data_IF_485628143995
#
_entry.id   IF_485628143995
#
_cell.length_a   1.000
_cell.length_b   1.000
_cell.length_c   1.000
_cell.angle_alpha   90.00
_cell.angle_beta   90.00
_cell.angle_gamma   90.00
#
_symmetry.space_group_name_H-M   'P 1'
#
loop_
_entity.id
_entity.type
_entity.pdbx_description
1 polymer ?
#
# COMPACT_ATOMS: atom_id res chain seq x y z
N UNK A 1 -14.41 28.39 10.51
CA UNK A 1 -13.79 27.20 10.29
C UNK A 1 -12.71 26.31 11.61
N UNK A 2 -12.55 25.14 10.71
CA UNK A 2 -11.54 24.92 12.01
C UNK A 2 -10.43 24.89 12.06
N UNK A 3 -9.31 25.87 12.58
CA UNK A 3 -7.86 25.82 12.64
C UNK A 3 -6.75 24.56 11.85
N UNK A 4 -7.80 23.37 11.77
CA UNK A 4 -7.07 22.22 11.19
C UNK A 4 -7.29 22.41 9.41
N UNK A 5 -8.70 23.01 9.02
CA UNK A 5 -9.07 22.82 7.91
C UNK A 5 -9.02 24.33 7.15
N UNK A 6 -7.89 25.74 7.99
CA UNK A 6 -7.49 26.44 7.31
C UNK A 6 -5.70 26.01 6.99
N UNK A 7 -5.32 25.19 8.12
CA UNK A 7 -3.69 24.62 7.89
C UNK A 7 -3.80 23.95 6.56
N UNK A 8 -4.38 22.84 5.96
CA UNK A 8 -4.44 21.90 4.98
C UNK A 8 -5.06 22.49 3.93
N UNK A 9 -5.83 23.47 3.65
CA UNK A 9 -6.36 24.59 2.68
C UNK A 9 -5.03 25.67 2.29
N UNK A 10 -4.19 25.87 2.98
CA UNK A 10 -3.07 27.10 3.17
C UNK A 10 -1.58 25.58 2.30
N UNK A 11 -1.82 24.59 3.06
CA UNK A 11 -0.66 23.53 2.37
C UNK A 11 -1.17 23.30 1.19
N UNK A 12 -2.03 23.28 0.66
CA UNK A 12 -2.85 22.69 -0.49
C UNK A 12 -2.72 23.77 -1.52
N UNK A 13 -2.61 25.32 -1.07
CA UNK A 13 -2.44 26.43 -1.95
C UNK A 13 -0.56 26.27 -2.15
N UNK A 14 -0.19 26.51 -1.38
CA UNK A 14 1.70 26.40 -1.23
C UNK A 14 2.08 24.97 -2.41
N UNK A 15 1.67 23.52 -2.34
CA UNK A 15 2.07 22.68 -2.84
C UNK A 15 1.54 23.00 -4.77
N UNK A 16 0.35 23.59 -4.69
CA UNK A 16 -0.22 23.73 -6.50
C UNK A 16 0.60 24.85 -6.83
N UNK A 17 1.05 26.31 -5.96
CA UNK A 17 1.76 26.96 -6.47
C UNK A 17 3.45 26.35 -6.62
N UNK A 18 3.65 25.05 -5.95
CA UNK A 18 5.41 24.53 -5.87
C UNK A 18 4.95 24.14 -7.32
N UNK A 19 3.96 23.07 -7.06
CA UNK A 19 3.32 22.19 -8.17
C UNK A 19 3.76 22.90 -9.82
N UNK A 20 3.07 24.04 -9.92
CA UNK A 20 3.18 24.74 -11.17
C UNK A 20 4.30 25.13 -11.49
N UNK A 21 5.25 26.36 -10.65
CA UNK A 21 6.73 26.63 -10.78
C UNK A 21 7.20 25.70 -11.19
N UNK A 22 7.80 24.58 -10.41
CA UNK A 22 8.32 23.67 -11.00
C UNK A 22 8.11 22.76 -12.50
N UNK A 23 6.71 22.93 -12.62
CA UNK A 23 6.90 22.33 -14.23
C UNK A 23 7.37 23.53 -15.18
N UNK A 24 6.76 24.51 -15.12
CA UNK A 24 7.41 25.69 -15.70
C UNK A 24 9.18 26.18 -15.82
N UNK A 25 9.83 25.25 -14.77
CA UNK A 25 11.20 25.31 -14.68
C UNK A 25 11.48 24.17 -15.21
N UNK A 26 10.59 22.94 -14.71
CA UNK A 26 11.11 21.84 -15.66
C UNK A 26 12.13 20.79 -14.86
N UNK A 27 11.37 21.40 -13.12
CA UNK A 27 12.05 20.80 -12.19
C UNK A 27 11.35 19.35 -11.85
N UNK A 28 11.93 18.04 -11.75
CA UNK A 28 11.44 16.76 -11.82
C UNK A 28 11.83 16.27 -10.30
N UNK A 29 11.17 15.69 -9.82
CA UNK A 29 11.24 14.80 -9.05
C UNK A 29 11.03 13.93 -8.51
N UNK A 30 11.44 12.39 -8.98
CA UNK A 30 10.81 11.23 -9.29
C UNK A 30 12.15 10.59 -8.37
N UNK A 31 11.57 10.16 -7.17
CA UNK A 31 12.38 9.33 -6.17
C UNK A 31 12.73 7.79 -6.64
N UNK A 32 13.89 8.11 -6.20
CA UNK A 32 14.64 6.90 -7.06
C UNK A 32 14.72 5.58 -5.72
N UNK A 33 13.67 5.39 -5.23
CA UNK A 33 13.34 4.62 -4.46
C UNK A 33 13.68 2.90 -4.51
N UNK A 34 15.08 2.68 -4.02
CA UNK A 34 15.73 1.57 -5.14
C UNK A 34 15.10 0.18 -4.60
N UNK A 35 14.77 -0.68 -5.48
CA UNK A 35 14.91 -2.06 -5.52
C UNK A 35 13.68 -2.98 -4.54
N UNK A 36 12.42 -2.29 -4.56
CA UNK A 36 10.82 -2.89 -4.05
C UNK A 36 9.97 -2.93 -5.04
N UNK A 37 9.83 -3.85 -5.42
CA UNK A 37 8.47 -4.58 -5.82
C UNK A 37 7.42 -4.51 -5.20
N UNK A 38 6.16 -4.57 -5.69
CA UNK A 38 5.12 -4.69 -4.96
C UNK A 38 4.24 -6.50 -5.28
N UNK A 39 4.00 -7.44 -5.12
CA UNK A 39 3.75 -8.52 -5.19
C UNK A 39 2.08 -9.10 -4.26
N UNK A 40 0.94 -8.96 -4.98
CA UNK A 40 0.28 -9.71 -4.91
C UNK A 40 -0.05 -11.05 -4.26
N UNK A 41 0.17 -11.27 -3.31
CA UNK A 41 0.19 -13.00 -3.06
C UNK A 41 -1.42 -13.56 -2.86
N UNK A 42 -1.91 -12.65 -2.64
CA UNK A 42 -3.64 -12.78 -2.66
C UNK A 42 -4.33 -11.78 -2.52
N UNK A 43 -5.28 -11.74 -3.22
CA UNK A 43 -6.38 -10.54 -3.02
C UNK A 43 -7.24 -11.07 -2.74
N UNK A 44 -7.68 -12.11 -1.73
CA UNK A 44 -8.86 -12.66 -1.06
C UNK A 44 -8.69 -11.73 0.32
N UNK A 45 -9.64 -11.37 0.68
CA UNK A 45 -9.61 -10.85 2.21
C UNK A 45 -10.64 -11.41 2.66
N UNK A 46 -11.02 -11.70 4.56
CA UNK A 46 -12.09 -12.21 4.93
C UNK A 46 -12.70 -10.94 6.20
N UNK A 47 -12.27 -9.98 5.52
CA UNK A 47 -13.29 -8.99 5.81
C UNK A 47 -13.67 -7.61 4.92
N UNK A 48 -14.93 -7.21 5.49
CA UNK A 48 -15.85 -6.73 4.14
C UNK A 48 -16.22 -4.99 4.49
N UNK A 49 -14.67 -4.38 4.65
CA UNK A 49 -14.74 -3.02 5.38
C UNK A 49 -15.48 -2.34 4.65
N UNK A 50 -16.64 -1.38 4.73
CA UNK A 50 -17.30 0.00 3.98
C UNK A 50 -16.35 0.51 3.69
N UNK A 51 -14.89 1.19 3.76
CA UNK A 51 -14.25 1.66 3.29
C UNK A 51 -13.12 1.74 2.48
N UNK A 52 -13.12 0.08 2.09
CA UNK A 52 -12.67 -0.67 1.25
C UNK A 52 -12.68 -0.61 -0.06
N UNK A 53 -11.96 -0.66 -0.98
CA UNK A 53 -12.26 -1.02 -2.50
C UNK A 53 -12.48 -2.61 -2.68
N UNK A 54 -12.13 -3.61 -1.77
CA UNK A 54 -12.15 -4.62 -1.90
C UNK A 54 -13.89 -5.35 -2.43
N UNK A 55 -15.14 -4.71 -1.28
CA UNK A 55 -16.01 -5.42 -1.76
C UNK A 55 -16.63 -4.57 -3.17
N UNK A 56 -16.15 -3.65 -3.84
CA UNK A 56 -16.30 -3.46 -4.82
C UNK A 56 -15.67 -3.78 -6.57
N UNK A 57 -14.30 -4.75 -5.76
CA UNK A 57 -13.20 -5.25 -6.89
C UNK A 57 -14.03 -6.62 -7.68
N UNK A 58 -13.79 -5.77 -8.84
CA UNK A 58 -14.41 -6.73 -10.10
C UNK A 58 -13.34 -7.73 -10.43
N UNK A 59 -11.94 -7.67 -10.59
CA UNK A 59 -11.15 -8.59 -11.01
C UNK A 59 -11.38 -9.70 -9.64
N UNK A 60 -10.68 -11.03 -10.74
CA UNK A 60 -11.14 -11.93 -9.49
C UNK A 60 -10.03 -12.08 -8.11
N UNK A 61 -10.76 -12.63 -7.46
CA UNK A 61 -10.32 -12.77 -6.32
C UNK A 61 -9.37 -14.23 -5.71
N UNK A 62 -7.94 -13.90 -5.83
CA UNK A 62 -7.31 -15.11 -5.94
C UNK A 62 -6.30 -15.65 -5.05
N UNK A 63 -5.76 -16.24 -4.54
CA UNK A 63 -4.11 -16.30 -4.63
C UNK A 63 -3.47 -16.77 -5.52
N UNK A 64 -2.28 -16.16 -5.71
CA UNK A 64 -1.03 -16.65 -6.66
C UNK A 64 -0.22 -18.31 -6.32
N UNK A 65 -0.08 -18.91 -7.38
CA UNK A 65 0.04 -20.20 -7.00
C UNK A 65 2.30 -19.79 -6.53
N UNK A 66 2.44 -20.77 -5.52
CA UNK A 66 3.65 -20.85 -5.05
C UNK A 66 4.78 -20.95 -6.58
N UNK A 67 4.51 -21.69 -7.66
CA UNK A 67 5.28 -21.72 -8.62
C UNK A 67 5.92 -20.70 -9.51
N UNK A 68 4.71 -19.78 -9.42
CA UNK A 68 4.44 -17.99 -10.25
C UNK A 68 5.08 -17.50 -9.05
N UNK A 69 4.89 -16.98 -7.93
CA UNK A 69 5.50 -16.40 -7.54
C UNK A 69 7.17 -16.69 -7.27
N UNK A 70 7.62 -17.70 -7.01
CA UNK A 70 9.50 -18.14 -7.50
C UNK A 70 9.82 -17.99 -8.40
N UNK A 71 8.73 -17.44 -9.57
CA UNK A 71 9.13 -17.09 -10.96
C UNK A 71 9.31 -15.55 -10.70
N UNK A 72 8.42 -15.31 -10.37
CA UNK A 72 8.34 -13.67 -10.33
C UNK A 72 9.20 -12.91 -9.42
N UNK A 73 9.79 -13.39 -8.04
CA UNK A 73 10.96 -13.18 -7.63
C UNK A 73 12.08 -13.17 -7.89
N UNK A 74 12.38 -14.22 -9.13
CA UNK A 74 13.67 -14.54 -9.78
C UNK A 74 14.24 -13.65 -10.93
N UNK A 75 12.57 -13.21 -11.66
CA UNK A 75 12.90 -12.00 -12.71
C UNK A 75 12.85 -10.92 -11.94
N UNK A 76 12.23 -11.01 -10.66
CA UNK A 76 12.71 -9.48 -10.01
C UNK A 76 13.75 -9.05 -9.32
N UNK A 77 14.18 -10.24 -8.95
CA UNK A 77 15.86 -10.34 -8.28
C UNK A 77 17.04 -9.83 -9.67
N UNK A 78 16.69 -10.74 -10.89
CA UNK A 78 17.34 -10.41 -12.17
C UNK A 78 16.76 -8.89 -12.88
N UNK A 79 16.22 -8.20 -12.45
CA UNK A 79 16.12 -6.57 -12.67
C UNK A 79 16.62 -5.91 -11.87
N UNK A 80 16.92 -6.53 -10.59
CA UNK A 80 17.28 -5.93 -9.60
C UNK A 80 16.75 -5.19 -8.19
N UNK A 81 15.46 -5.87 -8.81
CA UNK A 81 14.99 -5.62 -7.02
C UNK A 81 15.60 -6.70 -6.38
N UNK A 82 15.17 -5.99 -4.92
CA UNK A 82 15.73 -6.87 -3.70
C UNK A 82 14.60 -6.58 -2.30
N UNK A 83 14.05 -6.30 -2.62
CA UNK A 83 12.95 -6.00 -1.67
C UNK A 83 11.47 -5.96 -2.33
N UNK A 84 10.48 -6.75 -0.94
CA UNK A 84 9.44 -7.04 -1.65
C UNK A 84 7.93 -6.50 -0.83
N UNK A 85 7.31 -6.13 -0.96
CA UNK A 85 6.07 -5.49 -0.55
C UNK A 85 5.08 -6.65 -0.70
N UNK A 86 4.45 -7.35 0.07
CA UNK A 86 3.86 -8.57 -0.15
C UNK A 86 2.26 -8.26 0.03
N UNK A 87 1.81 -7.15 0.19
CA UNK A 87 0.55 -6.21 0.60
C UNK A 87 0.04 -6.00 -0.59
N UNK A 88 -1.32 -6.89 -0.93
CA UNK A 88 -1.85 -6.03 -2.32
C UNK A 88 -2.51 -4.45 -2.39
N UNK A 89 -3.44 -3.80 -2.90
CA UNK A 89 -3.60 -2.79 -2.61
C UNK A 89 -5.07 -2.97 -1.52
N UNK A 90 -5.45 -4.14 -2.31
CA UNK A 90 -6.51 -5.04 -1.42
C UNK A 90 -6.23 -6.83 -0.82
N UNK A 91 -6.85 -7.38 0.09
CA UNK A 91 -7.04 -8.61 0.87
C UNK A 91 -6.18 -8.74 1.79
N UNK A 92 -5.78 -10.10 2.15
CA UNK A 92 -4.67 -9.84 3.42
C UNK A 92 -3.56 -10.78 2.93
N UNK A 93 -2.62 -10.85 3.21
CA UNK A 93 -1.50 -12.05 3.08
C UNK A 93 -1.70 -13.56 4.10
N UNK A 94 -2.58 -13.03 5.14
CA UNK A 94 -2.71 -15.03 5.74
C UNK A 94 -3.90 -15.79 5.14
N UNK A 95 -4.78 -14.53 3.95
CA UNK A 95 -5.96 -15.14 3.15
C UNK A 95 -4.92 -15.91 2.14
N UNK A 96 -3.60 -16.08 1.82
CA UNK A 96 -3.11 -16.86 1.08
C UNK A 96 -2.70 -18.63 1.84
N UNK A 97 -3.63 -19.38 1.47
CA UNK A 97 -3.08 -20.95 2.20
C UNK A 97 -1.60 -21.38 2.12
N UNK A 98 -1.15 -20.72 1.16
CA UNK A 98 0.46 -21.00 0.72
C UNK A 98 1.42 -19.76 1.08
N UNK A 99 1.57 -18.95 2.37
CA UNK A 99 1.97 -17.92 2.35
C UNK A 99 3.10 -17.79 3.13
N UNK A 100 3.46 -18.61 3.56
CA UNK A 100 4.33 -19.51 4.71
C UNK A 100 5.18 -19.99 3.94
N UNK A 101 5.08 -21.11 2.85
CA UNK A 101 5.85 -21.27 2.03
C UNK A 101 6.95 -20.13 0.73
N UNK A 102 5.94 -19.21 0.42
CA UNK A 102 6.78 -17.86 0.28
C UNK A 102 7.61 -17.03 0.65
N UNK A 103 7.29 -16.92 2.14
CA UNK A 103 7.64 -16.27 3.00
C UNK A 103 9.44 -17.38 3.00
N UNK A 104 9.33 -18.31 3.35
CA UNK A 104 10.56 -19.32 3.56
C UNK A 104 11.47 -19.38 1.72
N UNK A 105 10.43 -19.06 0.92
CA UNK A 105 11.47 -18.90 -0.11
C UNK A 105 11.92 -17.74 -0.52
N UNK A 106 11.77 -16.18 0.21
CA UNK A 106 12.19 -15.02 0.47
C UNK A 106 13.08 -15.21 1.40
N UNK A 107 13.18 -16.28 2.61
CA UNK A 107 14.33 -16.25 3.53
C UNK A 107 15.12 -16.70 3.38
N UNK A 108 15.14 -18.04 2.21
CA UNK A 108 16.13 -18.70 1.49
C UNK A 108 17.04 -18.28 0.42
N UNK A 109 16.49 -17.00 0.03
CA UNK A 109 16.83 -16.32 -1.65
C UNK A 109 18.17 -15.31 -1.41
N UNK A 110 19.31 -15.79 -1.84
CA UNK A 110 20.72 -15.14 -1.56
C UNK A 110 19.98 -13.47 -1.86
N UNK A 111 19.64 -12.81 -2.79
CA UNK A 111 19.81 -11.85 -3.30
C UNK A 111 18.56 -10.88 -2.67
N UNK A 112 17.48 -11.44 -1.66
CA UNK A 112 16.83 -10.77 -1.12
C UNK A 112 16.97 -10.21 -0.15
N UNK A 113 16.83 -8.77 0.49
CA UNK A 113 17.44 -7.67 1.60
C UNK A 113 16.12 -8.22 2.56
N UNK A 114 15.16 -8.29 1.70
CA UNK A 114 13.83 -8.07 2.83
C UNK A 114 12.60 -7.98 2.02
N UNK A 115 12.01 -8.33 2.91
CA UNK A 115 10.64 -7.99 2.43
C UNK A 115 9.04 -7.62 3.50
N UNK A 116 8.13 -6.99 3.37
CA UNK A 116 7.29 -6.51 4.12
C UNK A 116 5.50 -6.29 3.50
N UNK A 117 4.55 -6.58 4.82
CA UNK A 117 3.54 -6.77 4.44
C UNK A 117 2.48 -5.73 5.52
N UNK A 118 1.30 -5.85 5.01
CA UNK A 118 0.06 -4.59 5.63
C UNK A 118 -0.52 -6.46 6.14
N UNK A 119 -1.28 -6.14 7.00
CA UNK A 119 -2.40 -7.72 7.33
C UNK A 119 -3.61 -7.05 8.67
N UNK A 120 -4.48 -7.23 8.68
CA UNK A 120 -5.70 -7.08 9.64
C UNK A 120 -5.66 -8.30 11.01
N UNK A 121 -4.58 -9.13 10.99
CA UNK A 121 -4.01 -9.94 12.03
C UNK A 121 -5.21 -10.84 12.05
N UNK A 122 -6.14 -10.59 11.83
CA UNK A 122 -7.56 -11.64 12.52
C UNK A 122 -7.41 -13.27 11.88
N UNK A 123 -6.62 -13.26 10.88
CA UNK A 123 -6.22 -14.48 10.35
C UNK A 123 -5.27 -16.19 10.92
N UNK A 124 -4.49 -15.29 11.28
CA UNK A 124 -3.28 -16.13 11.89
C UNK A 124 -3.58 -17.07 13.05
N UNK A 125 -3.25 -18.22 13.00
CA UNK A 125 -3.24 -18.94 14.18
C UNK A 125 -2.18 -18.89 15.06
N UNK A 126 -2.15 -19.42 16.39
CA UNK A 126 -1.04 -19.23 17.26
C UNK A 126 0.07 -19.85 16.95
N UNK A 127 0.41 -21.16 15.75
CA UNK A 127 1.15 -21.05 15.18
C UNK A 127 1.73 -20.66 14.20
N UNK A 128 0.93 -19.77 13.70
CA UNK A 128 1.36 -19.21 12.56
C UNK A 128 2.22 -17.17 12.75
N UNK A 129 1.73 -17.24 14.45
CA UNK A 129 2.46 -15.69 15.13
C UNK A 129 3.90 -16.64 15.61
N UNK A 130 4.21 -17.81 15.61
CA UNK A 130 4.96 -17.91 16.45
C UNK A 130 6.08 -18.49 14.77
N UNK A 131 5.84 -18.85 13.64
CA UNK A 131 6.47 -18.81 12.39
C UNK A 131 7.25 -17.35 12.33
N UNK A 132 5.83 -16.36 11.97
CA UNK A 132 6.31 -15.04 11.96
C UNK A 132 7.52 -14.69 12.69
N UNK A 133 7.41 -14.98 14.14
CA UNK A 133 8.73 -14.38 14.92
C UNK A 133 9.93 -15.33 14.45
N UNK A 134 10.00 -16.03 13.72
CA UNK A 134 11.06 -16.80 13.16
C UNK A 134 11.75 -16.39 12.23
N UNK A 135 11.09 -15.86 11.43
CA UNK A 135 11.40 -15.13 10.10
C UNK A 135 12.79 -14.22 10.18
N UNK A 136 13.88 -13.86 9.69
CA UNK A 136 14.91 -13.20 9.62
C UNK A 136 15.05 -11.85 8.33
N UNK A 137 14.54 -12.33 7.55
CA UNK A 137 14.53 -11.43 6.23
C UNK A 137 13.26 -10.64 5.96
N UNK A 138 12.31 -10.94 7.23
CA UNK A 138 10.72 -10.17 7.16
C UNK A 138 11.40 -8.25 7.75
N UNK A 139 11.04 -7.78 7.24
CA UNK A 139 11.41 -6.15 7.84
C UNK A 139 10.85 -5.50 8.40
N UNK A 140 9.42 -5.59 7.90
CA UNK A 140 8.44 -5.03 8.85
C UNK A 140 6.97 -5.42 8.40
N UNK A 141 6.04 -5.31 9.78
CA UNK A 141 4.78 -5.74 9.43
C UNK A 141 3.97 -4.51 9.83
N UNK A 142 2.95 -3.77 8.96
CA UNK A 142 1.75 -2.90 9.64
C UNK A 142 0.44 -4.03 10.30
N UNK A 143 -0.18 -3.64 11.16
CA UNK A 143 -1.38 -4.05 11.03
C UNK A 143 -2.19 -3.22 11.38
N UNK A 144 -3.51 -3.28 10.20
CA UNK A 144 -4.15 -2.65 9.78
C UNK A 144 -5.37 -2.81 10.96
N UNK A 145 -5.54 -1.82 12.30
CA UNK A 145 -6.72 -1.96 13.47
C UNK A 145 -7.90 -1.67 12.49
N UNK A 146 -9.56 -1.88 12.60
CA UNK A 146 -10.56 -1.45 12.27
C UNK A 146 -11.61 -1.13 13.59
N UNK A 147 -12.46 -0.04 13.71
CA UNK A 147 -12.90 0.19 15.24
C UNK A 147 -12.27 0.44 16.19
N UNK A 148 -12.94 0.79 17.14
CA UNK A 148 -12.00 0.92 18.53
C UNK A 148 -12.82 -0.26 19.71
N UNK A 149 -13.45 -0.72 19.13
CA UNK A 149 -14.50 -2.01 20.48
C UNK A 149 -15.49 -2.89 19.32
N UNK A 150 -16.27 -3.70 19.68
CA UNK A 150 -16.92 -4.81 18.71
C UNK A 150 -17.71 -4.27 18.11
N UNK A 151 -18.62 -3.01 18.65
CA UNK A 151 -19.88 -2.55 17.96
C UNK A 151 -19.18 -1.50 16.59
N UNK A 152 -18.14 -0.88 16.79
CA UNK A 152 -17.64 -0.09 15.98
C UNK A 152 -16.43 -0.96 15.21
N UNK A 153 -15.94 -2.25 15.44
CA UNK A 153 -15.44 -3.56 14.37
C UNK A 153 -16.32 -3.88 13.32
N UNK A 154 -17.36 -4.29 14.15
CA UNK A 154 -18.35 -4.76 13.49
C UNK A 154 -19.01 -3.91 11.88
N UNK A 155 -19.36 -2.77 12.76
CA UNK A 155 -19.87 -1.85 11.69
C UNK A 155 -19.43 -1.32 10.15
N UNK A 156 -17.89 -1.16 10.59
CA UNK A 156 -16.65 -1.17 9.65
C UNK A 156 -16.26 -2.34 9.03
N UNK A 157 -16.29 -3.78 9.51
CA UNK A 157 -15.53 -4.99 9.04
C UNK A 157 -16.61 -5.60 7.98
N UNK A 158 -17.92 -5.71 8.90
CA UNK A 158 -19.08 -6.20 8.37
C UNK A 158 -18.43 -7.86 9.46
N UNK A 159 -17.38 -7.96 9.82
CA UNK A 159 -17.15 -9.45 11.02
C UNK A 159 -17.76 -9.30 12.14
N UNK A 160 -18.21 -10.61 12.54
CA UNK A 160 -18.70 -10.82 14.15
C UNK A 160 -17.83 -10.44 14.93
N UNK A 161 -18.53 -10.40 16.06
CA UNK A 161 -17.72 -10.43 18.27
C UNK A 161 -16.50 -11.18 17.70
N UNK A 162 -17.01 -12.31 17.58
CA UNK A 162 -15.80 -13.44 17.15
C UNK A 162 -14.55 -13.38 16.76
N UNK A 163 -14.69 -12.79 15.59
CA UNK A 163 -13.27 -12.15 14.85
C UNK A 163 -12.97 -11.07 15.83
N UNK A 164 -13.64 -10.05 15.96
CA UNK A 164 -12.72 -8.77 17.09
C UNK A 164 -12.56 -9.40 18.34
N UNK A 165 -12.79 -10.50 18.77
CA UNK A 165 -12.19 -11.53 19.91
C UNK A 165 -10.91 -12.17 19.45
N UNK A 166 -10.98 -12.50 18.05
CA UNK A 166 -9.66 -13.18 17.56
C UNK A 166 -8.57 -12.48 17.59
N UNK A 167 -8.95 -11.69 16.58
CA UNK A 167 -7.94 -10.24 16.91
C UNK A 167 -6.82 -9.96 17.96
N UNK A 168 -7.81 -9.72 18.97
CA UNK A 168 -7.34 -9.60 20.32
C UNK A 168 -6.78 -10.00 20.93
N UNK A 169 -7.21 -11.85 21.09
CA UNK A 169 -6.19 -12.58 21.14
C UNK A 169 -4.66 -13.17 20.48
N UNK A 170 -4.95 -12.94 19.14
CA UNK A 170 -3.92 -12.55 18.49
C UNK A 170 -2.53 -11.35 19.18
N UNK A 171 -3.34 -10.45 18.99
CA UNK A 171 -2.50 -9.46 19.66
C UNK A 171 -1.69 -9.04 20.72
N UNK A 172 -2.67 -10.06 22.06
CA UNK A 172 -2.03 -10.25 23.01
C UNK A 172 -0.87 -11.41 23.07
N UNK A 173 -1.40 -12.52 22.64
CA UNK A 173 -0.16 -13.22 21.92
C UNK A 173 1.26 -12.52 21.46
N UNK A 174 0.68 -11.63 20.50
CA UNK A 174 1.75 -10.84 19.56
C UNK A 174 2.75 -10.12 20.84
N UNK A 175 2.07 -9.34 21.60
CA UNK A 175 2.39 -8.64 22.51
C UNK A 175 3.41 -9.41 23.30
N UNK A 176 3.06 -10.45 24.71
CA UNK A 176 3.59 -11.69 24.85
C UNK A 176 4.91 -11.95 24.45
N UNK A 177 5.27 -11.85 23.26
CA UNK A 177 6.45 -12.12 22.40
C UNK A 177 7.03 -11.27 21.69
N UNK A 178 6.76 -9.73 22.26
CA UNK A 178 7.52 -8.53 21.62
C UNK A 178 8.75 -8.57 21.38
N UNK A 179 9.39 -9.13 22.20
CA UNK A 179 10.89 -8.87 22.65
C UNK A 179 11.91 -10.27 21.55
N UNK A 180 10.86 -10.82 21.04
CA UNK A 180 11.14 -12.13 20.26
C UNK A 180 11.80 -11.80 18.65
N UNK A 181 10.88 -10.36 18.12
CA UNK A 181 10.47 -10.32 17.05
C UNK A 181 11.66 -9.55 15.97
N UNK A 182 11.96 -10.26 15.35
CA UNK A 182 13.36 -9.64 14.34
C UNK A 182 12.92 -8.05 13.14
N UNK A 183 11.45 -7.84 13.23
CA UNK A 183 11.27 -7.02 12.58
C UNK A 183 10.27 -5.81 12.98
N UNK A 184 10.49 -4.76 12.31
CA UNK A 184 9.51 -3.43 12.79
C UNK A 184 8.14 -3.69 12.99
N UNK A 185 7.37 -3.52 14.06
CA UNK A 185 6.10 -3.50 14.09
C UNK A 185 5.49 -2.22 14.08
N UNK A 186 4.07 -1.90 13.83
CA UNK A 186 3.17 -0.33 13.66
C UNK A 186 1.82 -1.09 13.26
N UNK A 187 1.20 -0.21 13.68
CA UNK A 187 -0.44 -0.13 14.16
C UNK A 187 -1.21 1.27 12.99
N UNK A 188 -1.31 0.78 12.17
CA UNK A 188 -2.67 1.43 11.93
C UNK A 188 -3.78 1.61 12.08
N UNK A 189 -4.29 1.76 13.08
CA UNK A 189 -5.83 1.85 13.85
C UNK A 189 -6.44 3.29 12.64
N UNK A 190 -7.65 2.39 12.59
CA UNK A 190 -8.69 3.59 11.65
C UNK A 190 -9.92 2.89 12.44
N UNK A 191 -10.76 4.20 12.98
CA UNK A 191 -12.22 4.20 13.77
C UNK A 191 -13.16 5.50 13.52
N UNK A 192 -14.35 5.45 13.88
CA UNK A 192 -14.77 6.33 13.69
C UNK A 192 -14.53 7.92 14.42
N UNK A 193 -15.36 8.98 13.75
CA UNK A 193 -14.96 10.37 14.65
C UNK A 193 -15.55 9.79 15.95
N UNK A 194 -16.16 9.16 16.36
CA UNK A 194 -16.15 9.41 17.98
C UNK A 194 -15.58 8.41 18.95
N UNK A 195 -14.91 7.67 18.00
CA UNK A 195 -13.59 7.00 18.97
C UNK A 195 -13.02 7.62 20.11
N UNK A 196 -12.90 7.07 21.40
CA UNK A 196 -12.43 7.85 22.27
C UNK A 196 -11.26 8.09 22.77
N UNK A 197 -10.71 9.22 23.92
CA UNK A 197 -9.48 9.38 23.71
C UNK A 197 -8.73 8.48 24.81
N UNK A 198 -9.67 7.95 25.89
CA UNK A 198 -9.19 6.61 26.53
C UNK A 198 -9.65 5.72 26.67
N UNK A 199 -8.83 4.62 26.46
CA UNK A 199 -9.13 3.30 26.23
C UNK A 199 -10.50 2.44 26.79
N UNK A 200 -11.42 2.18 26.31
CA UNK A 200 -12.56 1.98 27.23
C UNK A 200 -12.73 0.56 26.49
N UNK A 201 -12.16 -0.07 25.74
CA UNK A 201 -12.17 -1.43 25.04
C UNK A 201 -10.95 -2.24 25.66
N UNK A 202 -11.02 -3.38 25.44
CA UNK A 202 -9.56 -4.66 25.03
C UNK A 202 -8.67 -4.00 24.45
N UNK A 203 -9.43 -3.78 22.77
CA UNK A 203 -8.48 -3.42 22.39
C UNK A 203 -7.23 -2.63 21.89
N UNK A 204 -8.45 -1.61 22.50
CA UNK A 204 -7.67 0.22 22.94
C UNK A 204 -6.62 -0.27 24.08
N UNK A 205 -7.39 -0.68 25.56
CA UNK A 205 -6.25 -1.04 26.34
C UNK A 205 -4.85 -1.91 25.44
N UNK A 206 -5.03 -2.76 24.39
CA UNK A 206 -3.93 -3.68 24.31
C UNK A 206 -3.01 -2.34 23.27
N UNK A 207 -3.64 -1.66 21.97
CA UNK A 207 -2.85 -0.38 21.81
C UNK A 207 -2.07 0.21 22.47
N UNK A 208 -2.49 1.04 23.94
CA UNK A 208 -1.82 1.98 25.05
C UNK A 208 -0.64 1.01 25.70
N UNK A 209 -0.91 -0.37 25.54
CA UNK A 209 0.14 -1.43 26.10
C UNK A 209 1.84 -1.47 24.85
N UNK A 210 0.89 -1.60 23.58
CA UNK A 210 2.09 -1.08 22.42
C UNK A 210 2.47 -0.16 22.49
N UNK A 211 2.40 1.11 22.41
CA UNK A 211 2.64 1.88 22.32
C UNK A 211 3.47 2.71 23.85
N UNK A 212 3.59 1.93 25.13
CA UNK A 212 4.27 2.18 25.93
C UNK A 212 5.07 1.09 25.35
N UNK A 213 5.60 -0.16 24.88
CA UNK A 213 6.40 -0.78 25.25
C UNK A 213 7.22 -0.05 23.47
N UNK A 214 7.21 1.10 23.13
CA UNK A 214 7.64 1.89 22.30
C UNK A 214 7.47 1.41 20.38
N UNK A 215 6.17 0.61 20.49
CA UNK A 215 5.41 0.49 19.42
C UNK A 215 4.82 1.51 18.35
N UNK A 216 4.79 2.48 17.40
CA UNK A 216 4.30 3.25 17.25
C UNK A 216 2.67 3.04 16.23
N UNK A 217 1.72 3.32 16.65
CA UNK A 217 0.20 3.47 17.03
C UNK A 217 -0.18 4.79 16.08
N UNK A 218 -0.58 4.59 14.90
CA UNK A 218 -0.92 5.57 13.72
C UNK A 218 -2.96 5.64 14.13
N UNK A 219 -3.29 6.80 14.25
CA UNK A 219 -4.67 6.59 14.86
C UNK A 219 -5.32 7.56 13.93
N UNK A 220 -6.34 7.17 13.20
CA UNK A 220 -7.08 7.68 12.37
C UNK A 220 -8.81 7.98 12.63
N UNK A 221 -9.05 9.46 12.61
CA UNK A 221 -10.06 9.74 13.40
C UNK A 221 -11.17 9.39 11.69
N UNK A 222 -12.32 8.48 11.65
CA UNK A 222 -13.06 9.44 10.99
C UNK A 222 -12.85 9.48 9.43
N UNK A 223 -11.51 9.92 8.98
CA UNK A 223 -11.62 10.15 7.90
C UNK A 223 -10.61 9.11 6.99
N UNK A 224 -11.25 9.04 5.93
CA UNK A 224 -10.53 7.51 5.10
C UNK A 224 -10.23 8.52 3.58
N UNK A 225 -9.91 7.60 3.01
CA UNK A 225 -9.26 8.20 1.48
C UNK A 225 -10.69 6.86 0.79
N UNK A 226 -10.33 7.88 -0.42
CA UNK A 226 -11.58 7.27 -1.49
C UNK A 226 -11.73 5.96 -2.67
N UNK A 227 -10.07 5.45 -2.46
CA UNK A 227 -9.63 4.54 -3.23
C UNK A 227 -10.05 4.76 -4.80
N UNK A 228 -9.39 5.54 -5.28
CA UNK A 228 -9.34 6.31 -6.23
C UNK A 228 -10.78 6.82 -7.15
N UNK A 229 -11.78 6.97 -6.28
CA UNK A 229 -13.37 6.46 -6.70
C UNK A 229 -14.03 5.22 -6.37
N UNK A 230 -13.64 4.51 -6.04
CA UNK A 230 -14.57 2.86 -5.32
C UNK A 230 -14.88 3.47 -3.92
N UNK A 231 -14.94 4.18 -3.62
CA UNK A 231 -15.40 4.30 -2.05
C UNK A 231 -16.30 5.63 -1.89
N UNK A 232 -17.30 5.66 -1.86
CA UNK A 232 -17.88 6.78 -1.94
C UNK A 232 -18.26 7.14 -0.11
N UNK A 233 -19.51 8.62 0.33
CA UNK A 233 -19.91 8.46 1.26
C UNK A 233 -20.90 7.88 1.38
N UNK A 234 -21.73 7.14 0.18
CA UNK A 234 -22.52 6.26 0.23
C UNK A 234 -22.15 4.93 1.24
N UNK A 235 -21.04 4.79 1.06
CA UNK A 235 -20.47 3.46 1.50
C UNK A 235 -20.71 3.28 2.86
N UNK A 236 -20.61 4.51 3.18
CA UNK A 236 -20.20 4.30 5.03
C UNK A 236 -21.05 5.39 5.46
N UNK A 237 -22.67 5.40 4.96
CA UNK A 237 -23.97 5.67 5.42
C UNK A 237 -24.32 5.17 6.95
N UNK A 238 -24.88 5.91 7.64
CA UNK A 238 -24.66 5.51 9.39
C UNK A 238 -23.30 5.32 9.96
N UNK A 239 -22.63 5.40 9.79
CA UNK A 239 -21.48 5.88 10.63
C UNK A 239 -20.43 6.95 10.47
N UNK A 240 -20.37 7.58 11.87
CA UNK A 240 -19.47 8.92 11.45
C UNK A 240 -18.17 9.00 10.70
N UNK A 241 -18.07 8.70 9.25
CA UNK A 241 -16.96 8.65 8.66
C UNK A 241 -17.28 9.17 7.62
N UNK A 242 -16.18 10.08 7.65
CA UNK A 242 -16.04 11.07 5.85
C UNK A 242 -14.76 10.51 4.98
N UNK A 243 -15.20 10.26 3.56
CA UNK A 243 -14.40 9.98 2.64
C UNK A 243 -14.01 11.24 1.92
N UNK A 244 -12.41 11.37 2.01
CA UNK A 244 -11.83 12.39 1.19
C UNK A 244 -12.31 12.71 -0.20
N UNK A 245 -12.87 13.40 -0.64
CA UNK A 245 -12.51 13.66 -2.07
C UNK A 245 -11.04 14.02 -3.09
N UNK A 246 -11.36 13.43 -4.50
CA UNK A 246 -10.36 13.97 -5.03
C UNK A 246 -9.96 15.44 -5.27
N UNK A 247 -11.13 16.33 -5.01
CA UNK A 247 -11.08 17.45 -5.44
C UNK A 247 -9.88 18.54 -4.76
N UNK A 248 -9.61 18.14 -3.71
CA UNK A 248 -8.78 18.66 -2.64
C UNK A 248 -7.76 18.50 -2.83
N UNK A 249 -6.82 17.87 -4.43
CA UNK A 249 -5.58 17.19 -4.67
C UNK A 249 -5.65 18.07 -6.28
N UNK A 250 -4.57 18.82 -6.39
CA UNK A 250 -3.88 19.34 -7.32
C UNK A 250 -3.12 18.52 -8.25
N UNK A 251 -3.42 18.06 -9.61
CA UNK A 251 -3.18 16.49 -10.02
C UNK A 251 -2.47 17.58 -11.76
N UNK A 252 -1.21 17.09 -11.85
CA UNK A 252 -0.34 18.24 -12.72
C UNK A 252 0.83 17.20 -12.61
N UNK A 253 1.01 16.58 -14.19
CA UNK A 253 2.48 15.49 -14.39
C UNK A 253 2.49 14.13 -13.75
N UNK A 254 2.69 13.48 -14.09
CA UNK A 254 2.89 12.17 -14.27
C UNK A 254 2.46 12.06 -12.71
N UNK A 255 2.38 10.80 -11.80
CA UNK A 255 2.99 10.59 -10.66
C UNK A 255 3.52 9.57 -9.98
N UNK A 256 4.37 10.00 -9.33
CA UNK A 256 5.58 9.64 -8.76
C UNK A 256 5.21 8.22 -8.57
N UNK A 257 3.89 7.55 -7.92
CA UNK A 257 3.93 6.33 -7.74
C UNK A 257 3.68 5.19 -9.05
N UNK A 258 3.88 5.41 -10.34
CA UNK A 258 3.76 4.78 -11.46
C UNK A 258 5.57 4.60 -11.49
N UNK A 259 6.22 5.20 -10.87
CA UNK A 259 8.27 4.89 -11.01
C UNK A 259 7.78 4.12 -9.79
N UNK A 260 7.25 4.12 -8.81
CA UNK A 260 7.85 3.19 -7.32
C UNK A 260 7.18 2.43 -6.78
N UNK A 261 5.92 2.30 -7.34
CA UNK A 261 4.82 0.93 -6.76
C UNK A 261 4.32 0.39 -8.06
N UNK A 262 5.38 -0.33 -9.27
CA UNK A 262 4.63 -1.27 -9.97
C UNK A 262 4.22 -2.64 -9.24
N UNK A 263 3.17 -3.11 -9.57
CA UNK A 263 2.52 -4.02 -9.26
C UNK A 263 2.15 -5.48 -9.93
N UNK A 264 2.72 -6.57 -9.46
CA UNK A 264 2.94 -7.63 -9.88
C UNK A 264 1.28 -8.23 -8.95
N UNK A 265 -0.05 -8.63 -9.89
CA UNK A 265 -1.22 -8.95 -9.12
C UNK A 265 -0.85 -10.60 -9.49
N UNK A 266 -1.68 -10.85 -8.26
CA UNK A 266 -2.25 -12.26 -8.08
C UNK A 266 -2.31 -13.15 -9.24
N UNK A 267 -2.80 -12.82 -10.14
CA UNK A 267 -3.58 -13.30 -11.84
C UNK A 267 -2.64 -13.14 -12.63
N UNK A 268 -0.90 -12.80 -12.59
CA UNK A 268 0.16 -12.14 -13.33
C UNK A 268 -0.32 -11.11 -14.46
N UNK A 269 -1.05 -10.04 -13.95
CA UNK A 269 -1.22 -9.08 -14.28
C UNK A 269 -0.36 -7.83 -14.15
N UNK A 270 0.59 -7.18 -14.25
CA UNK A 270 1.01 -6.09 -13.61
C UNK A 270 0.97 -4.81 -14.18
N UNK A 271 0.38 -3.96 -12.78
CA UNK A 271 -0.24 -2.92 -12.77
C UNK A 271 0.20 -1.74 -12.24
N UNK A 272 0.59 -0.25 -13.22
CA UNK A 272 1.38 0.97 -12.95
C UNK A 272 0.92 0.98 -11.41
N UNK A 273 0.15 0.96 -10.85
CA UNK A 273 -0.24 1.68 -9.24
C UNK A 273 -0.57 0.42 -8.18
N UNK A 274 -0.16 0.23 -7.38
CA UNK A 274 -0.05 -0.57 -5.96
C UNK A 274 -1.05 0.15 -4.87
N UNK A 275 -1.01 1.53 -5.34
CA UNK A 275 -2.13 2.38 -4.19
C UNK A 275 -3.82 2.23 -4.26
N UNK A 276 -4.12 2.61 -5.15
CA UNK A 276 -5.77 2.63 -5.56
C UNK A 276 -6.31 2.08 -6.69
N UNK A 277 -5.40 1.24 -7.52
CA UNK A 277 -6.21 0.50 -8.32
C UNK A 277 -6.41 -0.61 -8.38
N UNK A 278 -7.60 -1.13 -8.04
CA UNK A 278 -7.54 -2.47 -7.54
C UNK A 278 -8.07 -3.68 -8.15
N UNK A 279 -8.32 -2.91 -9.71
CA UNK A 279 -8.65 -3.92 -10.64
C UNK A 279 -7.75 -3.82 -12.33
N UNK A 280 -6.61 -3.34 -11.48
CA UNK A 280 -5.42 -2.88 -12.47
C UNK A 280 -6.00 -2.26 -13.54
N UNK A 281 -6.79 -1.25 -13.89
CA UNK A 281 -7.03 -0.15 -14.69
C UNK A 281 -6.28 0.50 -15.53
N UNK A 282 -4.88 0.77 -14.71
CA UNK A 282 -3.49 1.13 -15.17
C UNK A 282 -2.69 -0.03 -15.74
N UNK A 283 -2.89 -0.68 -16.17
CA UNK A 283 -2.65 -2.23 -16.83
C UNK A 283 -1.66 -1.91 -17.63
N UNK A 284 0.21 -2.30 -17.38
CA UNK A 284 1.45 -2.01 -18.55
C UNK A 284 1.69 -3.55 -18.90
N UNK A 285 1.27 -4.75 -18.59
CA UNK A 285 1.85 -5.72 -18.71
C UNK A 285 0.83 -7.01 -18.31
N UNK A 286 1.69 -8.32 -18.82
CA UNK A 286 1.07 -9.41 -18.25
C UNK A 286 2.28 -10.73 -18.34
N UNK A 287 2.84 -11.00 -16.70
CA UNK A 287 3.70 -12.01 -16.80
C UNK A 287 3.44 -13.25 -17.48
N UNK A 288 2.11 -13.61 -17.67
CA UNK A 288 1.72 -14.88 -18.18
C UNK A 288 2.36 -15.02 -19.48
N UNK A 289 2.09 -13.58 -20.50
CA UNK A 289 2.45 -13.38 -22.27
C UNK A 289 3.88 -13.04 -21.96
N UNK A 290 4.72 -11.45 -21.13
CA UNK A 290 5.59 -11.15 -21.61
C UNK A 290 6.65 -11.10 -19.91
N UNK A 291 7.48 -11.47 -20.33
CA UNK A 291 8.58 -10.84 -19.00
C UNK A 291 9.24 -9.92 -18.25
N UNK A 292 9.10 -10.23 -16.88
CA UNK A 292 9.01 -8.62 -16.09
C UNK A 292 9.64 -7.47 -16.83
N UNK A 293 11.18 -7.59 -17.47
CA UNK A 293 12.28 -7.16 -17.57
C UNK A 293 11.57 -6.21 -19.18
N UNK A 294 10.66 -6.90 -19.78
CA UNK A 294 9.97 -6.32 -21.40
C UNK A 294 8.98 -5.31 -20.98
N UNK A 295 8.16 -5.72 -19.53
CA UNK A 295 7.21 -4.87 -19.38
C UNK A 295 7.49 -3.96 -18.34
N UNK A 296 8.28 -3.46 -17.67
CA UNK A 296 9.01 -2.53 -17.29
C UNK A 296 10.11 -1.90 -17.54
N UNK A 297 9.84 -1.77 -18.89
CA UNK A 297 10.81 -1.35 -19.89
C UNK A 297 10.42 0.09 -20.73
N UNK A 298 11.36 1.38 -21.04
CA UNK A 298 10.74 2.29 -21.63
C UNK A 298 10.48 1.64 -23.42
N UNK A 299 11.19 0.74 -23.88
CA UNK A 299 10.22 -0.19 -24.83
C UNK A 299 8.84 -0.61 -24.85
N UNK A 300 8.65 -0.71 -23.62
CA UNK A 300 6.81 -0.72 -23.59
C UNK A 300 5.88 0.39 -23.71
N UNK A 301 5.18 0.13 -24.75
CA UNK A 301 4.22 1.01 -25.23
C UNK A 301 3.54 1.29 -24.16
N UNK A 302 2.96 0.58 -23.45
CA UNK A 302 1.62 0.88 -22.41
C UNK A 302 2.33 1.64 -21.39
N UNK A 303 3.41 1.68 -21.05
CA UNK A 303 4.05 1.72 -19.78
C UNK A 303 4.28 3.26 -20.24
N UNK A 304 4.91 3.57 -21.59
CA UNK A 304 5.36 5.01 -21.62
C UNK A 304 3.95 5.47 -21.70
N UNK A 305 3.21 5.08 -22.40
CA UNK A 305 1.54 5.87 -22.55
C UNK A 305 1.05 6.12 -21.61
N UNK A 306 0.99 5.42 -20.48
CA UNK A 306 0.81 5.67 -19.06
C UNK A 306 0.88 6.80 -18.30
N UNK A 307 2.69 6.99 -18.26
CA UNK A 307 3.25 8.12 -18.00
C UNK A 307 2.93 9.69 -18.58
N UNK A 308 2.97 8.78 -19.91
CA UNK A 308 2.66 10.86 -21.20
C UNK A 308 1.47 11.17 -20.90
N UNK A 309 0.54 10.22 -21.06
CA UNK A 309 -0.74 10.59 -21.29
C UNK A 309 -0.70 11.48 -19.81
N UNK A 310 -0.81 11.00 -18.30
CA UNK A 310 -0.68 11.86 -16.62
C UNK A 310 0.22 12.97 -17.25
N UNK A 311 1.32 13.38 -17.94
CA UNK A 311 2.16 14.16 -18.13
C UNK A 311 1.23 15.29 -18.97
N UNK A 312 0.54 15.05 -19.93
CA UNK A 312 -0.42 15.71 -20.71
C UNK A 312 -1.59 16.34 -19.74
N UNK A 313 -1.57 15.86 -18.71
CA UNK A 313 -2.82 16.13 -17.89
C UNK A 313 -3.93 15.49 -17.92
N UNK A 314 -4.18 13.92 -18.79
CA UNK A 314 -4.84 12.86 -19.45
C UNK A 314 -4.98 12.16 -18.50
N UNK A 315 -5.96 12.15 -17.37
CA UNK A 315 -6.04 10.79 -15.95
C UNK A 315 -7.02 10.19 -16.48
N UNK A 316 -6.44 8.51 -16.59
CA UNK A 316 -7.54 7.52 -16.40
C UNK A 316 -8.44 7.68 -15.08
N UNK A 317 -9.67 7.36 -15.15
CA UNK A 317 -10.87 7.55 -14.24
C UNK A 317 -10.11 7.24 -13.02
N UNK A 318 -9.89 6.09 -12.32
CA UNK A 318 -8.98 5.79 -11.30
C UNK A 318 -7.84 7.08 -10.81
N UNK A 319 -6.92 7.23 -11.64
CA UNK A 319 -5.83 8.24 -11.21
C UNK A 319 -6.55 9.48 -11.15
N UNK A 320 -7.84 9.82 -11.78
CA UNK A 320 -8.89 11.30 -11.72
C UNK A 320 -9.54 11.42 -10.30
N UNK A 321 -10.17 10.60 -10.02
CA UNK A 321 -10.76 10.55 -9.16
C UNK A 321 -9.88 10.08 -7.46
N UNK A 322 -8.53 9.65 -7.61
CA UNK A 322 -7.86 9.28 -6.42
C UNK A 322 -7.23 11.12 -5.67
N UNK A 323 -7.83 10.23 -3.99
CA UNK A 323 -7.26 11.45 -3.21
C UNK A 323 -5.72 11.14 -2.85
N UNK A 324 -4.92 10.57 -3.63
CA UNK A 324 -3.85 9.99 -2.92
C UNK A 324 -2.32 10.52 -4.07
N UNK A 325 -2.75 10.96 -5.20
CA UNK A 325 -1.77 11.74 -5.85
C UNK A 325 -0.65 12.08 -5.65
N UNK A 326 0.61 12.24 -6.18
CA UNK A 326 1.69 12.93 -5.85
C UNK A 326 2.44 13.13 -7.23
N UNK A 327 2.19 14.21 -7.94
CA UNK A 327 2.84 14.51 -8.67
C UNK A 327 4.34 14.94 -8.70
N UNK A 328 5.59 14.67 -9.64
CA UNK A 328 6.62 14.53 -9.67
C UNK A 328 7.35 15.72 -9.82
N UNK A 329 6.38 17.12 -10.35
CA UNK A 329 6.90 18.69 -9.77
C UNK A 329 6.76 18.93 -7.98
N UNK A 330 6.59 17.80 -7.05
CA UNK A 330 6.58 18.21 -5.96
C UNK A 330 7.35 17.74 -5.01
N UNK A 331 8.46 18.80 -4.66
CA UNK A 331 9.56 18.02 -3.59
C UNK A 331 8.93 17.94 -2.24
N UNK A 332 8.43 16.80 -1.86
CA UNK A 332 7.98 16.48 -0.93
C UNK A 332 8.98 16.48 0.59
N UNK A 333 8.36 16.97 1.18
CA UNK A 333 9.29 16.53 2.34
C UNK A 333 9.94 15.47 2.99
N UNK A 334 9.44 14.41 2.55
CA UNK A 334 9.77 13.10 2.92
C UNK A 334 11.16 12.68 2.13
N UNK A 335 11.23 13.35 1.11
CA UNK A 335 12.57 13.09 -0.09
C UNK A 335 13.61 13.52 0.49
N UNK A 336 13.20 14.85 1.11
CA UNK A 336 14.57 15.80 2.08
C UNK A 336 14.77 14.94 3.24
N UNK A 337 14.02 14.55 4.06
CA UNK A 337 14.22 14.04 5.24
C UNK A 337 14.46 12.81 5.20
N UNK A 338 14.39 11.98 4.29
CA UNK A 338 15.30 10.53 4.01
C UNK A 338 16.34 10.32 2.86
N UNK A 339 16.32 11.75 2.32
CA UNK A 339 17.81 11.49 1.71
C UNK A 339 17.68 10.94 0.46
N UNK A 340 16.74 10.67 0.48
CA UNK A 340 16.16 9.30 -1.12
C UNK A 340 17.18 10.09 -2.34
N UNK A 341 17.59 9.52 -3.63
CA UNK A 341 18.00 10.20 -4.64
C UNK A 341 17.04 10.70 -5.59
N UNK A 342 17.15 11.90 -6.33
CA UNK A 342 16.28 12.29 -7.22
C UNK A 342 16.53 11.98 -9.00
N UNK A 343 15.74 12.01 -9.22
CA UNK A 343 15.91 12.10 -10.74
C UNK A 343 15.05 12.79 -11.55
N UNK A 344 15.20 12.77 -12.95
CA UNK A 344 14.09 14.12 -13.67
C UNK A 344 13.47 12.41 -14.36
N UNK A 345 12.44 13.03 -15.73
CA UNK A 345 11.29 11.84 -16.24
C UNK A 345 12.78 11.02 -16.86
N UNK A 346 13.08 12.03 -17.78
CA UNK A 346 14.24 12.13 -19.07
C UNK A 346 15.79 11.13 -18.23
N UNK A 347 16.08 10.88 -17.23
CA UNK A 347 17.09 10.26 -16.31
C UNK A 347 16.20 8.53 -15.93
N UNK A 348 15.03 9.16 -15.69
CA UNK A 348 14.44 8.08 -15.03
C UNK A 348 14.35 6.88 -16.45
N UNK A 349 13.72 7.12 -17.80
CA UNK A 349 13.73 6.72 -18.96
C UNK A 349 15.56 6.51 -19.33
N UNK A 350 16.28 7.26 -19.09
CA UNK A 350 17.79 6.76 -19.70
C UNK A 350 18.15 5.46 -18.63
N UNK A 351 18.17 5.66 -17.13
CA UNK A 351 18.53 4.77 -16.31
C UNK A 351 17.58 3.01 -16.92
N UNK A 352 16.80 3.35 -16.74
CA UNK A 352 15.52 2.09 -17.26
C UNK A 352 16.24 1.74 -18.83
N UNK A 353 16.41 2.08 -19.77
CA UNK A 353 16.95 1.85 -20.91
C UNK A 353 18.32 0.97 -20.72
N UNK A 354 19.38 1.59 -19.93
CA UNK A 354 20.47 0.85 -19.77
C UNK A 354 20.42 -0.12 -18.67
N UNK A 355 19.45 -0.28 -17.65
CA UNK A 355 19.43 -1.32 -16.94
C UNK A 355 18.49 -2.42 -17.74
N UNK A 356 17.66 -2.37 -18.05
CA UNK A 356 17.29 -3.64 -19.68
C UNK A 356 17.76 -3.53 -20.93
N UNK A 357 18.88 -3.28 -21.01
CA UNK A 357 19.78 -3.36 -22.46
C UNK A 357 19.09 -3.07 -23.61
N UNK A 358 17.78 -1.71 -23.57
CA UNK A 358 17.28 -1.21 -24.58
C UNK A 358 18.46 -0.27 -25.19
N UNK A 359 18.61 -0.03 -26.20
CA UNK A 359 19.59 1.09 -26.82
C UNK A 359 18.78 2.12 -27.48
#
# INVERSE_FOLDING_TARGET
MDPIEIGNSARNVLSTVEIKLNRLLGREFIPRIANMLHIETSSVCNLECCFCAYVKKQSPKVSMSNDFFVDVVRQAVELGYRRFEMTPCTGDVFMDPNIFEKFEHLESHADVAGYQFFTNFTVPRPKDIERLLSLKKLSHVTISIYGHDPATFEGITGASEKIYRRLCANLEQLFGALGRKSFDLDFGMRSTKDMPRRAMSELMRLMERFEASGVVVRRSHGVYNNWGGYVTTADVRGLPIDINGAERIYKNGACAHLFTTVQVMATGIVNGCACRDVDATLRIGDLNATPLRDIISPANPAYMQLIDEQQRGEFRPVCKSCDFYKSIYHMRSIYRKSGVPLETLDGFKTRLARERGVT
#
